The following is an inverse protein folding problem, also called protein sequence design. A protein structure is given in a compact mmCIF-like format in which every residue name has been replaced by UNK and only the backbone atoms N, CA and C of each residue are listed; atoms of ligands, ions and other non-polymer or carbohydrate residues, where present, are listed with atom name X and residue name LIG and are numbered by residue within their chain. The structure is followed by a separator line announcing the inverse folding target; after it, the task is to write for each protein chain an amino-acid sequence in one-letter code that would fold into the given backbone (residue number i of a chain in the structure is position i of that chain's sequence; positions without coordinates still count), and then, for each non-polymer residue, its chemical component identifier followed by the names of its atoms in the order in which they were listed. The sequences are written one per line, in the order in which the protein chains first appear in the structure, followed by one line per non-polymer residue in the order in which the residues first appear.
data_IF_765038779910
#
_entry.id   IF_765038779910
#
_cell.length_a   1.000
_cell.length_b   1.000
_cell.length_c   1.000
_cell.angle_alpha   90.00
_cell.angle_beta   90.00
_cell.angle_gamma   90.00
#
_symmetry.space_group_name_H-M   'P 1'
#
loop_
_entity.id
_entity.type
_entity.pdbx_description
1 polymer ?
#
# COMPACT_ATOMS: atom_id res chain seq x y z
N UNK A 1 -18.84 13.28 -15.78
CA UNK A 1 -17.64 12.50 -14.94
C UNK A 1 -16.49 12.57 -15.68
N UNK A 2 -15.67 12.87 -15.06
CA UNK A 2 -14.19 12.97 -15.51
C UNK A 2 -13.28 11.72 -15.57
N UNK A 3 -12.93 11.04 -16.20
CA UNK A 3 -11.52 10.28 -16.18
C UNK A 3 -10.90 10.80 -15.69
N UNK A 4 -10.29 11.09 -14.46
CA UNK A 4 -8.27 11.28 -14.20
C UNK A 4 -8.00 9.76 -14.28
N UNK A 5 -7.34 9.99 -15.97
CA UNK A 5 -5.73 9.69 -16.29
C UNK A 5 -5.28 9.86 -15.51
N UNK A 6 -4.63 9.54 -14.60
CA UNK A 6 -3.14 9.64 -13.79
C UNK A 6 -2.05 8.36 -14.98
N UNK A 7 -1.97 8.95 -15.76
CA UNK A 7 -1.12 8.83 -16.36
C UNK A 7 0.46 8.78 -16.17
N UNK A 8 0.92 7.42 -15.22
CA UNK A 8 2.24 7.47 -14.58
C UNK A 8 3.15 8.21 -16.07
N UNK A 9 3.82 8.70 -15.78
CA UNK A 9 4.72 9.18 -16.93
C UNK A 9 5.51 8.16 -17.26
N UNK A 10 5.99 7.28 -18.23
CA UNK A 10 6.70 6.09 -18.59
C UNK A 10 7.93 6.73 -18.01
N UNK A 11 8.76 6.66 -17.05
CA UNK A 11 10.40 6.60 -16.83
C UNK A 11 10.77 5.19 -17.18
N UNK A 12 11.06 4.84 -18.88
CA UNK A 12 11.35 3.93 -19.22
C UNK A 12 13.12 3.45 -19.26
N UNK A 13 13.31 4.09 -18.22
CA UNK A 13 14.95 4.30 -18.11
C UNK A 13 15.31 3.69 -16.62
N UNK A 14 14.05 3.52 -15.42
CA UNK A 14 14.36 3.07 -14.10
C UNK A 14 14.13 1.86 -13.71
N UNK A 15 15.28 0.62 -14.16
CA UNK A 15 14.87 -0.66 -13.78
C UNK A 15 15.14 -0.50 -12.26
N UNK A 16 15.39 0.26 -11.51
CA UNK A 16 15.41 -0.27 -10.26
C UNK A 16 14.68 -0.52 -8.93
N UNK A 17 15.01 -0.74 -7.96
CA UNK A 17 13.66 -0.75 -7.05
C UNK A 17 12.84 0.69 -6.38
N UNK A 18 11.31 0.44 -7.27
CA UNK A 18 11.00 1.42 -6.83
C UNK A 18 9.60 1.21 -5.75
N UNK A 19 8.70 2.36 -5.11
CA UNK A 19 8.02 2.31 -4.32
C UNK A 19 6.93 2.96 -4.60
N UNK A 20 5.51 3.08 -4.84
CA UNK A 20 4.44 3.49 -4.77
C UNK A 20 3.24 3.48 -3.67
N UNK A 21 3.14 4.80 -3.07
CA UNK A 21 2.13 4.80 -2.17
C UNK A 21 0.50 5.41 -2.68
N UNK A 22 -0.36 4.51 -2.32
CA UNK A 22 -1.75 5.28 -2.61
C UNK A 22 -2.37 4.64 -2.03
N UNK A 23 -2.95 6.06 -1.09
CA UNK A 23 -3.94 6.53 -0.30
C UNK A 23 -5.51 6.77 -0.28
N UNK A 24 -6.46 5.57 0.07
CA UNK A 24 -8.16 5.63 -0.28
C UNK A 24 -8.07 6.08 1.27
N UNK A 25 -8.96 7.30 1.17
CA UNK A 25 -9.49 7.98 2.78
C UNK A 25 -10.87 7.71 2.71
N UNK A 26 -11.79 7.15 3.50
CA UNK A 26 -13.05 6.81 3.59
C UNK A 26 -13.75 7.94 4.81
N UNK A 27 -15.01 7.50 5.04
CA UNK A 27 -15.78 8.73 5.89
C UNK A 27 -15.97 7.80 6.65
N UNK A 28 -15.79 6.88 7.22
CA UNK A 28 -16.09 5.82 8.08
C UNK A 28 -15.12 4.28 8.33
N UNK A 29 -15.06 4.00 9.65
CA UNK A 29 -14.27 2.35 9.62
C UNK A 29 -14.80 1.43 8.77
N UNK A 30 -16.19 1.06 9.00
CA UNK A 30 -16.48 0.39 8.06
C UNK A 30 -16.41 0.35 6.25
N UNK A 31 -16.50 1.45 6.19
CA UNK A 31 -16.06 1.68 4.61
C UNK A 31 -14.57 1.30 3.81
N UNK A 32 -13.90 1.89 5.02
CA UNK A 32 -12.60 1.95 5.05
C UNK A 32 -12.52 -0.26 4.81
N UNK A 33 -12.76 -0.56 5.61
CA UNK A 33 -12.86 -2.05 5.37
C UNK A 33 -13.14 -3.18 4.76
N UNK A 34 -14.22 -2.48 4.24
CA UNK A 34 -14.47 -2.78 2.89
C UNK A 34 -13.95 -2.59 1.87
N UNK A 35 -13.61 -1.32 1.64
CA UNK A 35 -12.48 -0.83 0.63
C UNK A 35 -11.21 -1.52 0.57
N UNK A 36 -10.73 -1.80 1.94
CA UNK A 36 -9.55 -2.91 1.94
C UNK A 36 -10.01 -4.07 1.00
N UNK A 37 -10.82 -4.58 1.38
CA UNK A 37 -11.23 -6.02 1.12
C UNK A 37 -11.32 -6.27 -0.32
N UNK A 38 -11.78 -4.91 -1.01
CA UNK A 38 -12.26 -4.70 -2.27
C UNK A 38 -10.68 -4.55 -3.25
N UNK A 39 -9.70 -3.80 -2.65
CA UNK A 39 -8.60 -3.78 -2.83
C UNK A 39 -7.88 -5.16 -3.37
N UNK A 40 -7.20 -5.59 -1.76
CA UNK A 40 -7.12 -7.08 -1.52
C UNK A 40 -7.56 -8.06 -2.72
N UNK A 41 -9.11 -7.98 -3.03
CA UNK A 41 -9.14 -9.10 -3.85
C UNK A 41 -9.04 -8.75 -5.19
N UNK A 42 -8.76 -7.00 -5.90
CA UNK A 42 -8.42 -6.78 -6.95
C UNK A 42 -7.09 -7.35 -7.35
N UNK A 43 -6.57 -6.76 -6.34
CA UNK A 43 -5.16 -7.15 -6.43
C UNK A 43 -4.06 -8.39 -6.73
N UNK A 44 -4.83 -9.65 -5.59
CA UNK A 44 -4.71 -10.79 -5.70
C UNK A 44 -4.99 -11.57 -7.25
N UNK A 45 -6.44 -10.99 -8.01
CA UNK A 45 -7.04 -11.56 -9.05
C UNK A 45 -5.74 -11.07 -10.12
N UNK A 46 -5.27 -10.20 -9.39
CA UNK A 46 -4.32 -10.36 -10.85
C UNK A 46 -2.68 -10.67 -11.22
N UNK A 47 -3.50 -11.21 -9.87
CA UNK A 47 -1.56 -11.97 -9.23
C UNK A 47 -2.27 -13.35 -9.07
N UNK A 48 -2.30 -14.25 -9.91
CA UNK A 48 -2.48 -15.56 -9.52
C UNK A 48 -1.41 -16.55 -8.94
N UNK A 49 -0.12 -16.06 -8.95
CA UNK A 49 0.83 -16.54 -8.33
C UNK A 49 1.56 -15.79 -7.17
N UNK A 50 0.58 -14.84 -6.65
CA UNK A 50 0.90 -14.20 -5.07
C UNK A 50 1.19 -14.84 -4.21
N UNK A 51 2.00 -15.11 -3.73
CA UNK A 51 2.74 -15.87 -1.96
C UNK A 51 2.14 -14.71 -0.64
N UNK A 52 1.19 -15.17 0.14
CA UNK A 52 1.59 -14.32 1.35
C UNK A 52 2.25 -13.91 2.00
N UNK A 53 2.77 -13.00 2.38
CA UNK A 53 4.31 -12.40 3.30
C UNK A 53 3.55 -12.16 4.94
N UNK A 54 4.26 -12.40 5.98
CA UNK A 54 3.96 -12.19 7.22
C UNK A 54 4.68 -10.69 7.43
N UNK A 55 4.28 -9.39 7.33
CA UNK A 55 5.12 -8.31 8.22
C UNK A 55 4.61 -7.48 9.38
N UNK A 56 5.42 -7.22 10.10
CA UNK A 56 4.56 -6.14 11.18
C UNK A 56 4.58 -4.97 10.87
N UNK A 57 3.21 -4.29 10.29
CA UNK A 57 2.92 -3.12 10.09
C UNK A 57 2.80 -1.95 11.01
N UNK A 58 1.92 -2.37 12.35
CA UNK A 58 1.10 -1.53 13.43
C UNK A 58 0.13 -1.32 12.58
N UNK A 59 -0.39 -1.50 11.68
CA UNK A 59 -1.71 -1.02 10.83
C UNK A 59 -3.08 -1.84 11.86
N UNK A 60 -4.06 -1.61 11.62
CA UNK A 60 -5.15 -1.83 12.29
C UNK A 60 -5.18 -3.53 11.18
N UNK A 61 -5.04 -3.38 10.37
CA UNK A 61 -5.47 -4.94 9.48
C UNK A 61 -4.22 -4.46 8.43
N UNK A 62 -3.66 -5.84 8.11
CA UNK A 62 -2.60 -5.53 6.70
C UNK A 62 -2.73 -6.93 6.50
N UNK A 63 -2.74 -6.40 4.70
CA UNK A 63 -2.97 -7.83 3.79
C UNK A 63 -0.93 -8.00 3.00
N UNK A 64 -0.22 -8.43 2.70
CA UNK A 64 0.99 -8.64 2.27
C UNK A 64 1.37 -10.21 1.57
N UNK A 65 1.95 -9.40 0.49
CA UNK A 65 2.42 -10.81 -0.42
C UNK A 65 3.49 -10.17 -1.69
N UNK A 66 3.65 -10.99 -1.81
CA UNK A 66 4.33 -11.03 -3.03
C UNK A 66 4.54 -11.56 -4.33
N UNK A 67 4.43 -11.28 -5.56
CA UNK A 67 4.56 -12.10 -6.90
C UNK A 67 6.12 -12.01 -7.61
N UNK A 68 6.46 -12.68 -7.63
CA UNK A 68 8.01 -12.77 -8.89
C UNK A 68 8.39 -11.63 -7.59
N UNK A 69 9.46 -10.63 -8.42
CA UNK A 69 10.52 -9.91 -7.76
C UNK A 69 10.19 -8.64 -6.72
N UNK A 70 8.41 -8.63 -7.00
CA UNK A 70 7.71 -7.52 -6.37
C UNK A 70 7.43 -7.93 -5.15
N UNK A 71 6.98 -6.94 -4.08
CA UNK A 71 6.39 -7.34 -2.56
C UNK A 71 5.53 -6.36 -2.61
N UNK A 72 4.30 -6.13 -1.63
CA UNK A 72 3.18 -5.08 -1.66
C UNK A 72 2.19 -5.79 -0.21
N UNK A 73 1.57 -4.63 0.46
CA UNK A 73 1.08 -4.57 1.52
C UNK A 73 -0.24 -3.47 1.38
N UNK A 74 -1.05 -3.88 1.62
CA UNK A 74 -2.29 -3.21 1.79
C UNK A 74 -2.82 -3.37 3.25
N UNK A 75 -2.77 -2.15 3.71
CA UNK A 75 -3.02 -2.06 5.52
C UNK A 75 -4.03 -0.71 5.24
N UNK A 76 -4.86 -1.08 6.54
CA UNK A 76 -5.86 0.03 7.47
C UNK A 76 -5.14 0.29 8.67
N UNK A 77 -5.43 2.00 8.50
CA UNK A 77 -5.10 2.79 9.78
C UNK A 77 -6.28 3.37 9.72
N UNK A 78 -7.04 3.03 10.81
CA UNK A 78 -8.36 3.68 11.40
C UNK A 78 -9.38 3.66 9.99
N UNK A 79 -9.51 5.18 8.79
CA UNK A 79 -10.20 5.42 8.00
C UNK A 79 -9.66 5.57 6.83
N UNK A 80 -7.96 4.92 6.59
CA UNK A 80 -7.48 5.35 5.52
C UNK A 80 -7.28 3.30 5.27
N UNK A 81 -6.96 3.51 3.68
CA UNK A 81 -6.41 2.63 3.14
C UNK A 81 -4.95 2.91 2.61
N UNK A 82 -4.30 2.10 3.04
CA UNK A 82 -2.87 2.65 2.31
C UNK A 82 -2.53 1.16 1.56
N UNK A 83 -1.67 1.29 0.29
CA UNK A 83 -1.27 0.49 -0.55
C UNK A 83 0.14 0.92 -0.88
N UNK A 84 1.13 0.04 -0.46
CA UNK A 84 2.17 0.04 -0.66
C UNK A 84 3.00 -0.76 -2.10
N UNK A 85 3.21 -0.75 -2.96
CA UNK A 85 3.45 -1.30 -4.20
C UNK A 85 4.70 -0.84 -4.31
N UNK A 86 5.59 -2.12 -4.02
CA UNK A 86 7.07 -2.76 -4.47
C UNK A 86 7.27 -2.97 -5.38
N UNK A 87 7.74 -2.39 -6.28
CA UNK A 87 8.24 -3.13 -7.91
C UNK A 87 9.82 -3.15 -7.64
N UNK A 88 10.39 -4.47 -8.11
CA UNK A 88 11.39 -4.91 -7.80
C UNK A 88 11.60 -4.85 -6.45
N UNK A 89 10.64 -4.43 -5.15
CA UNK A 89 11.43 -5.08 -3.09
C UNK A 89 11.14 -6.06 -3.33
N UNK A 90 12.80 -7.26 -3.43
CA UNK A 90 12.76 -8.98 -2.90
C UNK A 90 12.33 -8.96 -1.84
N UNK A 91 12.83 -8.12 -0.98
CA UNK A 91 13.81 -8.26 0.37
C UNK A 91 12.04 -8.09 1.30
N UNK A 92 11.34 -8.99 1.93
CA UNK A 92 10.47 -9.03 2.83
C UNK A 92 10.34 -7.82 4.26
N UNK A 93 11.68 -7.94 4.64
CA UNK A 93 12.01 -6.57 5.24
C UNK A 93 11.89 -5.25 4.97
N UNK A 94 12.17 -4.72 3.58
CA UNK A 94 12.42 -3.67 3.30
C UNK A 94 10.71 -3.18 2.58
N UNK A 95 10.16 -3.99 2.50
CA UNK A 95 8.57 -3.58 2.53
C UNK A 95 8.43 -3.09 4.01
N UNK A 96 8.46 -4.10 4.93
CA UNK A 96 7.88 -4.20 6.43
C UNK A 96 8.25 -2.69 6.93
N UNK A 97 10.05 -2.17 5.99
CA UNK A 97 10.00 -0.54 6.68
C UNK A 97 9.41 0.30 5.86
N UNK A 98 8.84 0.15 4.82
CA UNK A 98 8.12 1.44 4.54
C UNK A 98 6.36 0.90 4.51
N UNK A 99 6.20 0.25 5.16
CA UNK A 99 4.83 -0.38 5.67
C UNK A 99 4.35 0.19 6.90
N UNK A 100 5.20 0.49 7.91
CA UNK A 100 5.65 0.87 9.00
C UNK A 100 5.67 2.98 8.89
N UNK A 101 6.87 2.67 7.54
CA UNK A 101 7.30 4.28 7.74
C UNK A 101 5.43 4.99 7.21
N UNK A 102 4.68 3.89 5.99
CA UNK A 102 3.31 5.12 5.86
C UNK A 102 2.76 4.76 6.81
N UNK A 103 2.46 3.42 7.64
CA UNK A 103 1.62 4.00 9.13
C UNK A 103 1.88 4.90 10.10
N UNK A 104 2.92 5.27 10.06
CA UNK A 104 3.35 6.10 11.15
C UNK A 104 3.12 7.47 10.57
N UNK A 105 3.04 7.59 9.09
CA UNK A 105 3.09 8.82 8.50
C UNK A 105 1.29 9.46 8.63
N UNK A 106 0.82 8.63 8.60
CA UNK A 106 -0.80 8.44 8.42
C UNK A 106 -1.33 8.96 10.10
N UNK A 107 -0.66 8.25 10.91
CA UNK A 107 -1.02 8.38 12.81
C UNK A 107 -0.53 9.80 12.96
N UNK A 108 0.54 10.40 12.45
CA UNK A 108 1.48 11.80 12.44
C UNK A 108 0.24 12.52 11.80
N UNK A 109 -0.09 12.58 10.29
CA UNK A 109 -0.91 13.34 10.19
C UNK A 109 -2.32 13.63 10.09
N UNK A 110 -3.14 12.13 10.91
CA UNK A 110 -3.84 12.19 11.74
C UNK A 110 -3.82 12.99 13.21
N UNK A 111 -2.87 12.85 13.79
CA UNK A 111 -2.57 14.29 14.84
C UNK A 111 -2.16 15.40 14.66
N UNK A 112 -2.82 16.13 13.64
CA UNK A 112 -2.08 17.15 13.05
C UNK A 112 -0.82 17.66 12.91
N UNK A 113 -0.61 17.29 12.70
CA UNK A 113 1.64 17.21 12.33
C UNK A 113 1.83 16.92 10.70
N UNK A 114 2.58 17.51 10.72
CA UNK A 114 3.72 17.28 9.06
C UNK A 114 3.97 16.02 8.78
N UNK A 115 3.73 15.19 8.62
CA UNK A 115 4.37 13.50 8.50
C UNK A 115 5.72 13.30 7.81
N UNK A 116 6.65 14.68 7.36
CA UNK A 116 7.41 14.61 6.93
C UNK A 116 8.59 15.53 7.41
N UNK A 117 7.87 16.05 8.45
CA UNK A 117 9.09 17.43 9.55
C UNK A 117 9.92 16.61 10.59
#
# INVERSE_FOLDING_TARGET
MGNSHYEAQNSEADSGPRLRFTLLAYDGDSNAKAGMKGLVASVHKQDAKSKALSIQSWADETDAYTTGDSSSAVMRVGTVVAYVAGVHVTKPADLQKFAKLQVERIKTAAGGKNPDA
#
